data_IF_740682646757
#
_entry.id   IF_740682646757
#
_cell.length_a   1.000
_cell.length_b   1.000
_cell.length_c   1.000
_cell.angle_alpha   90.00
_cell.angle_beta   90.00
_cell.angle_gamma   90.00
#
_symmetry.space_group_name_H-M   'P 1'
#
loop_
_entity.id
_entity.type
_entity.pdbx_description
1 polymer ?
#
# COMPACT_ATOMS: atom_id res chain seq x y z
N UNK A 1 5.19 -7.10 -11.53
CA UNK A 1 4.94 -7.55 -10.61
C UNK A 1 3.79 -8.82 -9.89
N UNK A 2 4.08 -9.55 -11.11
CA UNK A 2 3.87 -11.12 -10.86
C UNK A 2 5.09 -12.31 -10.32
N UNK A 3 6.14 -11.27 -10.30
CA UNK A 3 6.93 -12.01 -9.22
C UNK A 3 7.28 -12.44 -8.37
N UNK A 4 6.16 -12.16 -7.27
CA UNK A 4 6.11 -12.74 -5.94
C UNK A 4 5.25 -14.11 -6.20
N UNK A 5 4.34 -14.39 -6.72
CA UNK A 5 3.73 -15.62 -7.37
C UNK A 5 4.72 -16.62 -7.77
N UNK A 6 5.26 -16.28 -8.74
CA UNK A 6 6.60 -17.00 -9.37
C UNK A 6 7.34 -17.54 -8.54
N UNK A 7 8.00 -16.89 -7.62
CA UNK A 7 9.24 -16.97 -6.46
C UNK A 7 7.88 -17.83 -5.32
N UNK A 8 7.50 -18.00 -5.26
CA UNK A 8 6.56 -18.46 -3.76
C UNK A 8 6.33 -19.80 -4.74
N UNK A 9 6.23 -19.70 -5.74
CA UNK A 9 5.73 -21.30 -6.56
C UNK A 9 7.41 -22.40 -6.74
N UNK A 10 7.78 -21.36 -7.41
CA UNK A 10 9.49 -22.09 -7.39
C UNK A 10 10.11 -22.55 -6.09
N UNK A 11 9.74 -21.68 -5.28
CA UNK A 11 10.32 -22.14 -3.80
C UNK A 11 9.93 -23.66 -3.16
N UNK A 12 8.47 -23.45 -3.01
CA UNK A 12 7.54 -24.20 -2.80
C UNK A 12 7.63 -25.85 -3.54
N UNK A 13 7.64 -25.40 -5.01
CA UNK A 13 7.84 -26.42 -6.27
C UNK A 13 9.22 -27.19 -5.89
N UNK A 14 10.45 -26.78 -5.11
CA UNK A 14 11.93 -26.77 -5.71
C UNK A 14 11.91 -26.54 -7.02
N UNK A 15 11.19 -25.79 -7.70
CA UNK A 15 11.78 -25.54 -9.43
C UNK A 15 10.80 -26.21 -10.33
N UNK A 16 9.95 -26.99 -9.99
CA UNK A 16 9.18 -27.72 -10.22
C UNK A 16 8.08 -27.28 -11.16
N UNK A 17 7.56 -25.63 -10.45
CA UNK A 17 6.44 -25.19 -10.81
C UNK A 17 6.38 -24.85 -12.37
N UNK A 18 5.28 -25.06 -13.29
CA UNK A 18 5.32 -24.97 -15.19
C UNK A 18 4.36 -23.90 -14.93
N UNK A 19 4.75 -22.64 -15.42
CA UNK A 19 4.01 -21.46 -15.67
C UNK A 19 2.73 -22.03 -17.44
N UNK A 20 1.26 -21.63 -16.47
CA UNK A 20 0.16 -21.57 -17.38
C UNK A 20 -0.54 -20.04 -17.38
N UNK A 21 -1.45 -19.96 -18.72
CA UNK A 21 -2.28 -18.74 -18.79
C UNK A 21 -3.72 -19.11 -18.66
N UNK A 22 -3.85 -18.16 -17.73
CA UNK A 22 -5.49 -17.90 -17.29
C UNK A 22 -6.09 -16.32 -17.64
N UNK A 23 -7.22 -16.28 -18.61
CA UNK A 23 -7.25 -15.27 -19.31
C UNK A 23 -6.50 -14.27 -18.78
N UNK A 24 -4.96 -14.27 -19.79
CA UNK A 24 -3.35 -13.70 -19.69
C UNK A 24 -3.22 -13.20 -18.14
N UNK A 25 -3.79 -14.23 -17.00
CA UNK A 25 -2.63 -13.66 -15.95
C UNK A 25 -1.60 -15.32 -15.81
N UNK A 26 -0.84 -15.10 -15.46
CA UNK A 26 0.15 -16.22 -15.15
C UNK A 26 -0.61 -17.02 -14.13
N UNK A 27 -0.31 -18.11 -13.71
CA UNK A 27 -0.87 -19.39 -13.23
C UNK A 27 0.52 -20.15 -12.73
N UNK A 28 1.01 -20.35 -11.97
CA UNK A 28 2.06 -21.60 -11.42
C UNK A 28 1.53 -22.70 -11.12
N UNK A 29 1.49 -24.00 -11.63
CA UNK A 29 1.08 -25.23 -11.11
C UNK A 29 2.53 -25.94 -11.04
N UNK A 30 2.09 -27.65 -10.63
CA UNK A 30 3.13 -28.39 -9.78
C UNK A 30 2.16 -29.58 -9.42
N UNK A 31 2.78 -30.57 -9.49
CA UNK A 31 2.32 -31.90 -8.97
C UNK A 31 3.28 -32.17 -7.70
N UNK A 32 2.78 -32.33 -6.38
CA UNK A 32 3.43 -33.26 -5.17
C UNK A 32 2.58 -34.11 -4.89
N UNK A 33 3.00 -34.50 -3.36
CA UNK A 33 2.43 -35.91 -2.70
C UNK A 33 1.37 -35.32 -2.01
N UNK A 34 1.03 -34.00 -1.86
CA UNK A 34 -0.43 -33.23 -1.17
C UNK A 34 -1.23 -33.10 -2.02
N UNK A 35 -1.02 -33.20 -3.76
CA UNK A 35 -2.19 -32.75 -4.98
C UNK A 35 -1.40 -31.65 -5.82
N UNK A 36 -2.13 -31.03 -6.40
CA UNK A 36 -1.79 -30.31 -7.37
C UNK A 36 -1.87 -29.09 -7.22
N UNK A 37 -1.04 -28.73 -6.42
CA UNK A 37 -0.79 -26.91 -5.93
C UNK A 37 -1.41 -25.94 -7.34
N UNK A 38 -1.32 -25.04 -7.01
CA UNK A 38 -1.52 -23.70 -8.33
C UNK A 38 -1.83 -22.61 -7.87
N UNK A 39 -0.50 -21.46 -7.69
CA UNK A 39 -0.63 -19.76 -7.32
C UNK A 39 -0.97 -19.15 -8.21
N UNK A 40 -1.69 -18.22 -8.14
CA UNK A 40 -2.51 -16.93 -8.85
C UNK A 40 -1.82 -15.32 -8.23
N UNK A 41 -1.12 -14.62 -8.52
CA UNK A 41 -0.73 -13.44 -8.17
C UNK A 41 -1.66 -12.39 -8.34
N UNK A 42 -2.45 -11.68 -7.47
CA UNK A 42 -3.68 -10.84 -7.39
C UNK A 42 -2.87 -9.53 -8.15
N UNK A 43 -1.63 -9.09 -7.82
CA UNK A 43 -0.96 -7.94 -8.14
C UNK A 43 -1.58 -6.41 -7.63
N UNK A 44 -2.18 -6.79 -6.45
CA UNK A 44 -2.62 -5.96 -5.40
C UNK A 44 -4.19 -6.41 -5.21
N UNK A 45 -5.43 -5.51 -4.68
CA UNK A 45 -6.60 -5.62 -5.03
C UNK A 45 -6.90 -5.55 -6.14
N UNK A 46 -7.77 -7.00 -6.12
CA UNK A 46 -9.15 -7.49 -7.00
C UNK A 46 -10.17 -6.62 -7.74
N UNK A 47 -10.55 -5.87 -6.34
CA UNK A 47 -11.76 -5.30 -6.41
C UNK A 47 -11.86 -3.81 -5.33
N UNK A 48 -12.57 -2.95 -5.27
CA UNK A 48 -12.26 -1.87 -5.04
C UNK A 48 -13.47 -0.99 -4.67
N UNK A 49 -13.71 -0.34 -3.33
CA UNK A 49 -14.58 0.59 -2.67
C UNK A 49 -14.77 1.71 -3.56
N UNK A 50 -16.05 2.04 -3.77
CA UNK A 50 -16.44 3.15 -4.80
C UNK A 50 -17.85 3.75 -4.23
N UNK A 51 -18.29 5.07 -4.75
CA UNK A 51 -19.08 5.61 -4.46
C UNK A 51 -20.47 4.84 -5.69
N UNK A 52 -21.86 4.44 -4.99
CA UNK A 52 -22.76 4.41 -6.08
C UNK A 52 -22.87 4.96 -7.39
N UNK A 53 -23.86 4.45 -8.28
CA UNK A 53 -23.62 4.39 -10.04
C UNK A 53 -24.89 6.38 -10.06
N UNK A 54 -25.20 6.28 -8.96
CA UNK A 54 -26.46 7.29 -8.99
C UNK A 54 -26.21 8.89 -8.95
N UNK A 55 -26.95 9.52 -9.85
CA UNK A 55 -26.19 10.90 -10.48
C UNK A 55 -26.24 11.93 -9.05
N UNK A 56 -26.41 11.56 -8.14
CA UNK A 56 -26.30 12.66 -6.82
C UNK A 56 -24.32 12.37 -6.40
N UNK A 57 -24.07 11.01 -6.50
CA UNK A 57 -22.81 10.68 -5.81
C UNK A 57 -21.68 11.25 -7.34
N UNK A 58 -22.30 11.47 -8.17
CA UNK A 58 -21.52 12.26 -9.91
C UNK A 58 -21.57 13.53 -9.96
N UNK A 59 -22.56 14.32 -9.40
CA UNK A 59 -22.35 15.68 -9.47
C UNK A 59 -21.36 16.38 -8.49
N UNK A 60 -20.60 17.33 -9.07
CA UNK A 60 -19.69 18.52 -8.45
C UNK A 60 -20.37 19.63 -7.90
N UNK A 61 -21.89 19.22 -6.96
CA UNK A 61 -22.34 20.35 -5.88
C UNK A 61 -22.10 20.74 -4.84
N UNK A 62 -21.96 22.09 -4.08
CA UNK A 62 -21.89 22.43 -2.39
C UNK A 62 -22.54 21.93 -1.56
N UNK A 63 -24.25 21.37 -2.32
CA UNK A 63 -25.41 20.70 -1.44
C UNK A 63 -25.22 19.50 -1.32
N UNK A 64 -25.00 18.70 -2.41
CA UNK A 64 -24.68 17.69 -2.01
C UNK A 64 -23.19 16.80 -1.63
N UNK A 65 -22.23 17.77 -0.95
CA UNK A 65 -21.15 16.96 -0.87
C UNK A 65 -21.43 16.06 0.74
N UNK A 66 -22.06 16.80 1.38
CA UNK A 66 -22.73 16.11 2.94
C UNK A 66 -22.79 14.91 2.76
N UNK A 67 -23.84 13.80 1.67
CA UNK A 67 -24.25 13.51 1.28
C UNK A 67 -23.35 12.04 0.69
N UNK A 68 -21.72 12.51 0.49
CA UNK A 68 -21.35 11.67 0.49
C UNK A 68 -20.50 10.63 1.66
N UNK A 69 -20.71 11.66 3.05
CA UNK A 69 -20.05 10.88 3.72
C UNK A 69 -20.59 10.08 4.55
N UNK A 70 -22.29 9.90 4.16
CA UNK A 70 -23.00 8.56 4.36
C UNK A 70 -23.31 7.83 3.13
N UNK A 71 -22.98 7.64 2.09
CA UNK A 71 -22.96 6.91 1.14
C UNK A 71 -22.84 6.17 1.02
N UNK A 72 -23.50 4.75 0.66
CA UNK A 72 -23.65 3.24 0.82
C UNK A 72 -22.44 2.82 -0.01
N UNK A 73 -21.05 2.95 0.05
CA UNK A 73 -20.43 2.38 -0.45
C UNK A 73 -20.29 1.28 -1.12
N UNK A 74 -20.03 0.74 -2.53
CA UNK A 74 -20.10 -0.65 -3.14
C UNK A 74 -18.78 -0.96 -3.24
N UNK A 75 -18.79 -2.12 -3.53
CA UNK A 75 -17.68 -3.11 -4.15
C UNK A 75 -17.57 -3.23 -5.75
N UNK A 76 -16.78 -2.81 -6.37
CA UNK A 76 -16.69 -3.33 -7.80
C UNK A 76 -15.04 -3.89 -8.32
N UNK A 77 -15.20 -4.14 -9.33
CA UNK A 77 -13.76 -4.82 -9.81
C UNK A 77 -13.02 -3.42 -10.10
N UNK A 78 -11.51 -3.90 -10.00
CA UNK A 78 -10.48 -2.57 -10.30
C UNK A 78 -10.43 -2.40 -11.64
N UNK A 79 -10.50 -1.68 -11.97
CA UNK A 79 -9.95 -1.00 -13.37
C UNK A 79 -8.47 -2.27 -13.96
N UNK A 80 -8.84 -3.05 -15.26
CA UNK A 80 -8.19 -3.63 -15.54
C UNK A 80 -7.73 -5.24 -14.83
N UNK A 81 -8.36 -5.17 -13.58
CA UNK A 81 -8.22 -6.59 -12.76
C UNK A 81 -9.38 -8.06 -13.18
N UNK A 82 -10.24 -7.73 -14.13
CA UNK A 82 -11.16 -8.25 -14.26
C UNK A 82 -10.78 -9.64 -14.73
N UNK A 83 -9.35 -9.69 -15.14
CA UNK A 83 -9.11 -11.52 -16.06
C UNK A 83 -8.70 -11.98 -14.88
N UNK A 84 -7.58 -10.68 -13.80
CA UNK A 84 -7.55 -12.04 -12.40
C UNK A 84 -8.11 -12.41 -11.73
N UNK A 85 -9.25 -11.52 -11.74
CA UNK A 85 -10.52 -11.99 -10.86
C UNK A 85 -10.97 -13.57 -11.28
N UNK A 86 -11.44 -13.36 -12.78
CA UNK A 86 -11.67 -14.54 -13.50
C UNK A 86 -10.78 -15.35 -13.06
N UNK A 87 -9.60 -15.49 -13.46
CA UNK A 87 -8.16 -16.41 -13.01
C UNK A 87 -8.30 -17.24 -11.39
N UNK A 88 -8.41 -16.50 -10.91
CA UNK A 88 -8.46 -16.62 -9.02
C UNK A 88 -9.82 -17.83 -8.95
N UNK A 89 -11.28 -17.22 -9.58
CA UNK A 89 -12.18 -17.72 -9.77
C UNK A 89 -12.28 -19.51 -10.69
N UNK A 90 -11.53 -19.65 -11.59
CA UNK A 90 -11.30 -20.43 -12.21
C UNK A 90 -10.26 -21.30 -11.16
N UNK A 91 -9.40 -21.40 -10.54
CA UNK A 91 -8.63 -22.27 -9.91
C UNK A 91 -9.06 -22.62 -8.81
N UNK A 92 -9.93 -21.38 -8.05
CA UNK A 92 -10.64 -21.49 -6.72
C UNK A 92 -11.91 -22.41 -7.31
N UNK A 93 -12.28 -22.78 -8.20
CA UNK A 93 -13.61 -23.71 -8.74
C UNK A 93 -13.18 -25.06 -8.01
N UNK A 94 -11.78 -25.47 -8.86
CA UNK A 94 -11.54 -26.72 -8.67
C UNK A 94 -10.29 -27.19 -7.52
N UNK A 95 -10.23 -26.17 -6.73
CA UNK A 95 -9.71 -26.30 -5.32
C UNK A 95 -10.39 -26.85 -4.20
N UNK A 96 -9.56 -27.33 -3.75
CA UNK A 96 -9.74 -28.35 -2.44
C UNK A 96 -9.30 -27.60 -1.10
N UNK A 97 -8.54 -26.38 -1.38
CA UNK A 97 -7.96 -26.02 -0.30
C UNK A 97 -7.72 -24.52 -0.67
N UNK A 98 -7.61 -23.63 0.02
CA UNK A 98 -7.15 -22.07 0.00
C UNK A 98 -6.42 -21.63 0.61
N UNK A 99 -5.18 -21.47 0.59
CA UNK A 99 -4.12 -20.34 1.38
C UNK A 99 -3.96 -18.91 0.58
N UNK A 100 -3.49 -18.05 1.43
CA UNK A 100 -3.98 -16.58 1.51
C UNK A 100 -2.17 -16.50 1.62
N UNK A 101 -1.54 -15.86 0.77
CA UNK A 101 -0.34 -15.72 1.02
C UNK A 101 0.29 -14.10 0.14
N UNK A 102 -0.43 -13.05 0.54
CA UNK A 102 0.09 -11.83 0.59
C UNK A 102 1.00 -11.11 1.71
N UNK A 103 1.46 -10.05 1.50
CA UNK A 103 2.41 -9.41 2.37
C UNK A 103 1.81 -9.33 3.84
N UNK A 104 2.32 -9.36 4.96
CA UNK A 104 1.74 -9.50 6.03
C UNK A 104 1.32 -7.71 6.77
N UNK A 105 0.83 -7.53 6.20
CA UNK A 105 -0.02 -5.75 6.78
C UNK A 105 -1.67 -5.83 6.68
N UNK A 106 -1.78 -4.43 7.04
CA UNK A 106 -3.53 -4.62 6.84
C UNK A 106 -3.78 -4.73 5.23
N UNK A 107 -2.78 -3.82 4.54
CA UNK A 107 -3.31 -3.75 2.80
C UNK A 107 -3.60 -5.31 2.51
N UNK A 108 -2.44 -6.62 2.85
CA UNK A 108 -2.03 -7.53 2.38
C UNK A 108 -3.04 -8.66 2.64
N UNK A 109 -3.70 -7.93 3.98
CA UNK A 109 -4.58 -9.10 5.01
C UNK A 109 -6.05 -8.84 4.25
N UNK A 110 -6.11 -7.03 3.59
CA UNK A 110 -7.52 -6.96 2.49
C UNK A 110 -7.57 -7.71 1.27
N UNK A 111 -6.30 -7.43 0.73
CA UNK A 111 -6.14 -8.33 -0.31
C UNK A 111 -6.48 -9.81 -0.22
N UNK A 112 -5.78 -10.20 0.68
CA UNK A 112 -5.90 -11.33 0.89
C UNK A 112 -7.24 -11.98 0.81
N UNK A 113 -8.48 -11.26 2.19
CA UNK A 113 -9.90 -11.20 2.24
C UNK A 113 -10.43 -10.54 0.80
N UNK A 114 -10.39 -9.91 0.60
CA UNK A 114 -11.17 -9.80 -1.14
C UNK A 114 -10.68 -10.82 -2.14
N UNK A 115 -9.98 -11.49 -2.03
CA UNK A 115 -9.47 -12.71 -3.08
C UNK A 115 -9.84 -13.46 -2.40
N UNK A 116 -10.27 -14.06 -1.04
CA UNK A 116 -11.22 -14.95 -0.39
C UNK A 116 -12.74 -14.77 -1.04
N UNK A 117 -13.11 -13.94 -0.92
CA UNK A 117 -14.31 -13.44 -0.81
C UNK A 117 -14.81 -13.75 -2.77
N UNK A 118 -13.88 -13.21 -3.56
CA UNK A 118 -14.20 -13.59 -4.80
C UNK A 118 -13.80 -15.35 -5.23
N UNK A 119 -12.95 -15.97 -4.16
CA UNK A 119 -12.76 -17.57 -4.12
C UNK A 119 -14.10 -17.76 -3.40
N UNK A 120 -15.01 -17.92 -2.58
CA UNK A 120 -15.55 -18.32 -2.28
C UNK A 120 -17.26 -17.51 -2.73
N UNK A 121 -17.06 -16.76 -4.04
CA UNK A 121 -18.28 -16.53 -5.01
C UNK A 121 -19.07 -17.76 -5.73
N UNK A 122 -17.59 -18.54 -6.16
CA UNK A 122 -17.77 -19.85 -7.19
C UNK A 122 -17.54 -21.16 -6.26
N UNK A 123 -16.77 -21.21 -5.11
CA UNK A 123 -16.57 -22.53 -4.42
C UNK A 123 -16.76 -22.00 -2.95
N UNK A 124 -18.05 -21.93 -2.29
CA UNK A 124 -18.24 -21.62 -0.59
C UNK A 124 -17.36 -22.97 0.30
N UNK A 125 -17.62 -24.08 -0.50
CA UNK A 125 -16.56 -24.96 -0.03
C UNK A 125 -15.29 -24.96 0.81
N UNK A 126 -14.48 -23.71 0.04
CA UNK A 126 -13.36 -23.32 0.61
C UNK A 126 -13.06 -22.80 2.33
N UNK A 127 -14.46 -21.71 2.53
CA UNK A 127 -14.38 -20.95 3.30
C UNK A 127 -13.76 -21.61 4.72
N UNK A 128 -13.98 -23.19 5.24
CA UNK A 128 -13.38 -24.29 6.15
C UNK A 128 -11.82 -24.27 6.06
N UNK A 129 -11.60 -24.35 5.06
CA UNK A 129 -10.07 -24.55 4.47
C UNK A 129 -9.24 -23.54 4.61
N UNK A 130 -9.59 -22.21 4.65
CA UNK A 130 -8.78 -20.91 4.24
C UNK A 130 -7.92 -20.96 5.71
N UNK A 131 -6.75 -20.75 4.81
CA UNK A 131 -5.35 -20.50 5.79
C UNK A 131 -4.40 -19.61 5.21
N UNK A 132 -3.64 -19.10 6.29
CA UNK A 132 -2.74 -18.18 6.15
C UNK A 132 -1.48 -18.06 6.21
N UNK A 133 -0.44 -17.98 4.96
CA UNK A 133 1.03 -17.94 4.85
C UNK A 133 1.53 -16.92 5.28
N UNK A 134 2.00 -16.62 6.52
CA UNK A 134 2.70 -15.52 6.94
C UNK A 134 4.03 -14.87 6.70
N UNK A 135 4.67 -14.04 6.10
CA UNK A 135 5.78 -13.88 5.84
C UNK A 135 6.40 -12.57 5.74
N UNK A 136 7.68 -12.28 6.06
CA UNK A 136 7.86 -10.60 6.14
C UNK A 136 9.33 -10.42 4.84
N UNK A 137 9.71 -11.73 4.12
CA UNK A 137 10.46 -11.44 3.12
C UNK A 137 9.90 -12.49 1.91
N UNK A 138 10.56 -12.56 0.70
CA UNK A 138 10.36 -13.42 -0.37
C UNK A 138 12.05 -14.01 -0.13
N UNK A 139 12.35 -14.78 0.92
CA UNK A 139 13.38 -15.59 0.82
C UNK A 139 13.16 -17.15 0.80
N UNK A 140 13.92 -17.90 0.88
CA UNK A 140 13.29 -19.65 0.82
C UNK A 140 12.83 -20.30 1.93
N UNK A 141 14.04 -19.72 3.19
CA UNK A 141 13.96 -20.01 4.51
C UNK A 141 12.22 -19.52 4.71
N UNK A 142 11.71 -17.94 4.98
CA UNK A 142 10.72 -17.77 5.11
C UNK A 142 9.49 -17.76 4.44
N UNK A 143 9.48 -18.27 3.34
CA UNK A 143 8.27 -19.22 2.75
C UNK A 143 8.09 -20.30 3.08
N UNK A 144 9.04 -20.99 3.17
CA UNK A 144 9.06 -22.63 3.53
C UNK A 144 8.56 -22.82 5.25
N UNK A 145 9.06 -21.62 6.07
CA UNK A 145 8.52 -21.41 7.56
C UNK A 145 7.28 -21.03 7.31
N UNK A 146 6.80 -20.24 6.45
CA UNK A 146 5.52 -19.72 6.52
C UNK A 146 4.63 -20.71 6.30
N UNK A 147 4.64 -21.29 5.45
CA UNK A 147 4.04 -22.85 5.02
C UNK A 147 3.52 -23.65 5.84
N UNK A 148 4.99 -24.13 6.40
CA UNK A 148 4.75 -25.22 7.14
C UNK A 148 4.48 -24.82 8.91
N UNK A 149 3.96 -23.23 8.80
CA UNK A 149 3.20 -22.50 10.08
C UNK A 149 1.81 -21.95 9.56
N UNK A 150 1.27 -22.60 9.21
CA UNK A 150 0.05 -21.78 8.50
C UNK A 150 -0.62 -21.26 9.54
N UNK A 151 -1.37 -20.10 9.54
CA UNK A 151 -2.17 -19.01 10.13
C UNK A 151 -3.65 -19.42 10.04
N UNK A 152 -4.44 -18.36 10.49
CA UNK A 152 -6.11 -17.84 10.12
C UNK A 152 -5.39 -16.42 9.79
N UNK A 153 -6.75 -16.04 8.65
CA UNK A 153 -6.77 -14.51 8.28
C UNK A 153 -7.36 -13.66 9.22
N UNK A 154 -7.06 -12.73 9.52
CA UNK A 154 -6.79 -11.76 10.61
C UNK A 154 -8.11 -10.51 10.16
N UNK A 155 -9.06 -11.21 9.79
CA UNK A 155 -10.54 -10.05 9.73
C UNK A 155 -10.28 -8.74 10.47
N UNK A 156 -9.93 -8.28 11.90
CA UNK A 156 -9.54 -7.39 12.65
C UNK A 156 -8.70 -6.28 11.71
N UNK A 157 -7.43 -6.87 11.04
CA UNK A 157 -6.19 -6.30 10.45
C UNK A 157 -7.26 -5.95 8.77
N UNK A 158 -7.91 -6.89 8.18
CA UNK A 158 -8.07 -6.52 6.94
C UNK A 158 -9.20 -5.39 6.66
N UNK A 159 -10.25 -5.30 7.99
CA UNK A 159 -11.06 -4.71 8.50
C UNK A 159 -10.59 -3.15 8.64
N UNK A 160 -9.35 -2.90 9.47
CA UNK A 160 -8.62 -1.78 9.51
C UNK A 160 -8.03 -1.55 7.60
N UNK A 161 -7.62 -2.10 7.47
CA UNK A 161 -7.53 -1.99 5.86
C UNK A 161 -8.73 -1.14 4.91
N UNK A 162 -9.80 -1.98 5.16
CA UNK A 162 -10.82 -1.67 4.69
C UNK A 162 -11.47 -0.11 5.03
N UNK A 163 -11.63 0.00 6.29
CA UNK A 163 -11.78 1.18 6.90
C UNK A 163 -10.74 2.26 6.84
N UNK A 164 -10.26 2.20 6.04
CA UNK A 164 -8.58 3.31 5.55
C UNK A 164 -9.33 3.43 4.34
N UNK A 165 -10.06 2.30 3.30
CA UNK A 165 -10.02 2.57 2.21
C UNK A 165 -11.21 3.53 1.79
N UNK A 166 -11.82 3.35 3.09
CA UNK A 166 -13.55 3.82 2.85
C UNK A 166 -12.76 5.71 3.56
N UNK A 167 -12.29 5.34 4.20
CA UNK A 167 -11.82 6.86 4.72
C UNK A 167 -11.12 8.26 3.24
N UNK A 168 -10.27 7.21 3.13
CA UNK A 168 -9.93 7.71 1.86
C UNK A 168 -10.34 8.05 0.56
N UNK A 169 -11.40 7.08 0.38
CA UNK A 169 -12.48 7.62 -0.86
C UNK A 169 -13.80 8.81 -0.60
N UNK A 170 -13.91 8.20 0.68
CA UNK A 170 -14.91 9.80 1.37
C UNK A 170 -14.67 11.20 1.36
N UNK A 171 -13.36 10.72 2.33
CA UNK A 171 -12.50 12.35 2.74
C UNK A 171 -12.22 12.76 1.37
N UNK A 172 -11.02 11.90 0.78
CA UNK A 172 -10.45 12.89 -0.55
C UNK A 172 -11.59 13.24 -1.83
N UNK A 173 -12.95 12.57 -1.92
CA UNK A 173 -14.00 12.76 -2.47
C UNK A 173 -14.78 14.09 -2.04
N UNK A 174 -15.18 13.96 -0.91
CA UNK A 174 -15.96 15.36 -0.40
C UNK A 174 -14.77 16.70 -0.09
N UNK A 175 -13.60 16.29 0.27
CA UNK A 175 -12.54 17.89 0.55
C UNK A 175 -12.40 18.27 -0.92
N UNK A 176 -11.87 16.94 -2.25
CA UNK A 176 -11.45 17.70 -2.99
C UNK A 176 -12.76 18.36 -3.80
N UNK A 177 -13.57 17.93 -3.84
CA UNK A 177 -14.98 18.27 -4.46
C UNK A 177 -15.29 19.60 -3.91
N UNK A 178 -15.31 19.88 -2.52
CA UNK A 178 -15.50 21.15 -2.07
C UNK A 178 -14.62 22.20 -1.92
N UNK A 179 -13.09 22.12 -2.05
CA UNK A 179 -12.04 23.04 -2.18
C UNK A 179 -11.82 23.45 -3.54
N UNK A 180 -12.29 22.64 -4.85
CA UNK A 180 -12.35 22.61 -5.87
C UNK A 180 -13.23 23.63 -7.00
N UNK A 181 -14.86 23.23 -5.78
CA UNK A 181 -15.71 24.40 -6.30
C UNK A 181 -16.05 25.81 -5.54
N UNK A 182 -14.94 25.90 -4.42
CA UNK A 182 -14.77 27.21 -3.67
C UNK A 182 -14.10 27.90 -4.57
N UNK A 183 -12.47 27.13 -4.72
CA UNK A 183 -12.03 28.12 -5.98
C UNK A 183 -12.25 28.05 -7.22
N UNK A 184 -13.33 27.75 -7.77
CA UNK A 184 -13.83 27.68 -9.04
C UNK A 184 -12.60 26.65 -9.94
N UNK A 185 -12.21 25.97 -9.26
CA UNK A 185 -11.56 25.25 -9.92
C UNK A 185 -11.89 24.00 -10.44
N UNK A 186 -12.13 24.03 -11.83
CA UNK A 186 -12.92 22.93 -12.83
C UNK A 186 -12.06 22.04 -13.88
N UNK A 187 -13.01 20.89 -14.00
CA UNK A 187 -12.17 20.24 -15.31
C UNK A 187 -10.83 19.33 -14.95
N UNK A 188 -10.14 19.82 -15.50
CA UNK A 188 -8.74 19.30 -15.64
C UNK A 188 -8.06 20.22 -14.13
N UNK A 189 -8.48 20.91 -13.81
CA UNK A 189 -7.76 21.99 -13.04
C UNK A 189 -8.07 21.83 -11.60
N UNK A 190 -9.39 20.56 -11.26
CA UNK A 190 -9.24 20.81 -9.72
C UNK A 190 -8.46 20.32 -8.66
N UNK A 191 -8.53 20.96 -7.66
CA UNK A 191 -7.54 20.70 -6.83
C UNK A 191 -8.25 19.77 -5.77
N UNK A 192 -7.02 18.19 -6.24
CA UNK A 192 -7.33 17.27 -5.52
C UNK A 192 -6.64 17.81 -3.78
N UNK A 193 -7.34 17.12 -2.97
CA UNK A 193 -7.00 16.91 -1.71
C UNK A 193 -7.20 15.20 -0.92
N UNK A 194 -5.98 14.99 -0.64
CA UNK A 194 -5.47 13.55 0.25
C UNK A 194 -5.10 13.61 1.87
N UNK A 195 -5.89 12.87 2.17
CA UNK A 195 -5.38 12.62 3.99
C UNK A 195 -3.47 12.35 4.36
N UNK A 196 -2.92 11.82 2.96
CA UNK A 196 -1.64 12.10 3.65
C UNK A 196 -0.64 13.28 1.98
N UNK A 197 -1.51 13.29 0.80
CA UNK A 197 -1.49 14.29 0.08
C UNK A 197 -1.16 15.34 0.66
N UNK A 198 -2.17 16.58 1.13
CA UNK A 198 -2.43 17.54 1.93
C UNK A 198 -1.49 17.90 2.94
N UNK A 199 -1.37 17.57 4.09
CA UNK A 199 -0.68 17.02 5.18
C UNK A 199 0.50 17.53 4.63
N UNK A 200 1.61 16.44 3.75
CA UNK A 200 2.52 16.67 3.20
C UNK A 200 3.25 17.56 2.32
N UNK A 201 2.30 18.35 1.65
CA UNK A 201 2.23 19.67 0.73
C UNK A 201 2.59 20.61 1.83
N UNK A 202 1.64 20.82 2.69
CA UNK A 202 1.57 21.91 3.85
C UNK A 202 3.24 22.04 4.25
N UNK A 203 3.87 20.80 4.98
CA UNK A 203 5.25 20.68 5.30
C UNK A 203 5.94 21.11 4.54
N UNK A 204 5.81 20.77 3.40
CA UNK A 204 6.73 21.70 2.36
C UNK A 204 6.45 23.26 1.89
N UNK A 205 5.31 23.36 2.34
CA UNK A 205 5.19 24.81 1.80
C UNK A 205 5.78 25.54 3.33
N UNK A 206 5.41 25.20 4.31
CA UNK A 206 5.91 26.10 5.75
C UNK A 206 7.64 25.97 5.45
N UNK A 207 7.89 24.95 5.38
CA UNK A 207 9.47 25.29 4.94
C UNK A 207 10.17 25.96 4.01
N UNK A 208 9.25 26.11 2.74
CA UNK A 208 9.42 27.24 2.10
C UNK A 208 9.22 28.59 2.39
N UNK A 209 8.20 28.93 3.40
CA UNK A 209 7.73 30.44 3.82
C UNK A 209 8.91 30.57 5.31
N UNK A 210 9.45 29.79 5.58
CA UNK A 210 10.35 29.61 6.55
C UNK A 210 12.02 29.94 5.45
N UNK A 211 12.22 29.37 4.96
CA UNK A 211 13.54 29.86 3.35
C UNK A 211 13.01 30.99 3.01
N UNK A 212 12.04 31.55 2.92
CA UNK A 212 11.64 33.07 2.42
C UNK A 212 11.89 33.86 3.16
N UNK A 213 11.27 34.13 4.25
CA UNK A 213 11.70 34.48 5.77
C UNK A 213 12.65 34.63 6.30
N UNK A 214 13.57 33.59 5.91
CA UNK A 214 15.24 33.54 6.45
C UNK A 214 15.66 34.93 6.19
N UNK A 215 16.52 35.65 7.31
CA UNK A 215 16.77 36.69 7.26
C UNK A 215 18.71 36.33 7.32
N UNK A 216 19.44 36.26 6.84
CA UNK A 216 20.61 36.34 6.62
C UNK A 216 21.65 37.07 7.70
N UNK A 217 21.77 36.10 9.11
CA UNK A 217 22.88 36.87 10.32
C UNK A 217 24.20 36.14 10.07
N UNK A 218 25.31 37.21 9.93
CA UNK A 218 26.57 36.79 9.79
C UNK A 218 26.88 36.29 11.79
N UNK A 219 27.70 35.09 11.49
CA UNK A 219 28.35 34.60 12.86
C UNK A 219 29.68 34.12 12.22
N UNK A 220 30.55 34.58 13.48
CA UNK A 220 32.09 33.99 13.30
C UNK A 220 31.83 32.00 14.31
N UNK A 221 33.11 31.43 13.66
CA UNK A 221 33.35 30.43 14.06
C UNK A 221 34.86 30.74 14.42
N UNK A 222 35.11 30.44 15.67
CA UNK A 222 36.71 30.33 15.94
C UNK A 222 37.37 28.82 16.07
N UNK A 223 38.42 28.61 15.34
CA UNK A 223 39.04 27.41 15.20
C UNK A 223 40.51 27.89 15.53
N UNK A 224 41.42 26.47 16.59
CA UNK A 224 42.49 26.96 16.99
C UNK A 224 43.43 25.32 16.17
N UNK A 225 44.31 26.00 15.52
CA UNK A 225 45.08 24.91 15.26
C UNK A 225 46.23 24.69 16.26
N UNK A 226 46.42 23.94 16.91
CA UNK A 226 48.07 23.42 17.57
C UNK A 226 48.59 22.44 17.31
N UNK A 227 50.38 23.14 17.89
CA UNK A 227 51.00 22.68 17.32
C UNK A 227 52.41 21.93 18.02
N UNK A 228 52.56 20.72 18.55
CA UNK A 228 53.00 19.81 19.50
C UNK A 228 55.15 20.06 18.90
N UNK A 229 55.66 20.17 19.49
CA UNK A 229 57.40 19.75 19.40
C UNK A 229 57.71 19.07 18.83
N UNK A 230 56.84 17.78 18.89
CA UNK A 230 57.60 16.56 18.41
C UNK A 230 56.83 16.36 16.88
N UNK A 231 56.22 17.71 16.37
CA UNK A 231 55.33 17.88 14.60
C UNK A 231 54.00 17.13 14.61
N UNK A 232 53.26 16.60 15.66
CA UNK A 232 51.81 16.31 15.71
C UNK A 232 51.27 17.66 15.58
N UNK A 233 50.08 17.53 14.85
CA UNK A 233 49.33 18.92 15.14
C UNK A 233 48.11 18.22 15.41
N UNK A 234 46.70 18.97 15.84
CA UNK A 234 45.49 19.01 15.68
C UNK A 234 44.60 20.07 15.95
N UNK A 235 43.49 20.20 15.76
CA UNK A 235 42.45 21.14 15.43
C UNK A 235 41.39 21.01 16.13
N UNK A 236 40.99 22.29 17.02
CA UNK A 236 39.63 22.25 17.66
C UNK A 236 38.78 23.23 17.42
N UNK A 237 37.71 23.31 17.54
CA UNK A 237 36.70 24.04 17.69
C UNK A 237 36.48 24.98 18.95
N UNK A 238 36.00 26.06 19.29
CA UNK A 238 35.85 27.06 20.41
C UNK A 238 34.19 26.16 20.94
N UNK A 239 34.35 25.87 21.91
CA UNK A 239 33.11 24.93 22.81
C UNK A 239 32.19 25.95 22.74
N UNK A 240 31.98 27.77 21.97
CA UNK A 240 30.68 27.59 21.60
C UNK A 240 30.79 27.88 20.40
N UNK A 241 30.13 27.30 19.59
CA UNK A 241 30.15 27.10 18.26
C UNK A 241 30.18 28.05 17.65
N UNK A 242 28.78 29.12 17.62
CA UNK A 242 28.48 30.80 16.66
C UNK A 242 28.96 31.90 17.96
N UNK A 243 29.22 32.49 17.49
CA UNK A 243 29.70 34.08 17.90
C UNK A 243 28.60 34.64 17.09
N UNK A 244 27.42 35.70 17.66
CA UNK A 244 26.50 36.22 16.69
C UNK A 244 26.76 37.91 16.67
N UNK A 245 27.99 38.20 17.82
CA UNK A 245 28.33 39.42 17.93
C UNK A 245 30.11 39.15 17.90
N UNK A 246 30.49 40.05 17.04
CA UNK A 246 32.09 40.24 17.17
C UNK A 246 32.58 40.74 18.50
N UNK A 247 32.12 41.72 19.07
CA UNK A 247 33.06 41.86 20.24
C UNK A 247 32.67 40.68 21.30
N UNK A 248 32.03 39.45 21.46
CA UNK A 248 32.18 38.50 22.28
C UNK A 248 33.37 37.34 21.83
#
# INVERSE_FOLDING_TARGET
KNNSAQKIAEILSGGAATETKSFTIPVFKWSDSEGEPSVVGTGGHGVERAFPEEKEFKQWKLDLIHGLVDAPLITRPTDGKKNVIRAVQKEAKAADSLVIATDFDREGELIGLESLEVALEVNPDLEPTVKRARYSALTKEEIERAFANLDELSYPLANAGAARQDIDLIWGAAFTRAVSLMAKAYGANFLSVGRVQSPTLGLIVERELERRAHVFVPYWELFAKFEHPSGSSFETHHATDKFWDKAE
#
